data_IF_000872167615
#
_entry.id   IF_000872167615
#
_cell.length_a   1.000
_cell.length_b   1.000
_cell.length_c   1.000
_cell.angle_alpha   90.00
_cell.angle_beta   90.00
_cell.angle_gamma   90.00
#
_symmetry.space_group_name_H-M   'P 1'
#
loop_
_entity.id
_entity.type
_entity.pdbx_description
1 polymer ?
#
# COMPACT_ATOMS: atom_id res chain seq x y z
N UNK A 1 54.40 -32.09 -24.71
CA UNK A 1 55.32 -31.28 -25.13
C UNK A 1 54.99 -29.85 -24.00
N UNK A 2 56.16 -30.15 -22.98
CA UNK A 2 56.17 -29.26 -21.54
C UNK A 2 56.89 -27.54 -21.86
N UNK A 3 56.49 -26.77 -21.63
CA UNK A 3 57.51 -25.84 -21.22
C UNK A 3 56.93 -24.69 -20.03
N UNK A 4 57.76 -25.14 -19.04
CA UNK A 4 57.97 -24.49 -17.61
C UNK A 4 58.91 -23.12 -17.78
N UNK A 5 58.64 -22.06 -17.52
CA UNK A 5 59.63 -21.19 -16.70
C UNK A 5 58.68 -19.98 -15.78
N UNK A 6 59.00 -20.34 -14.38
CA UNK A 6 60.05 -20.35 -13.41
C UNK A 6 60.27 -18.29 -13.23
N UNK A 7 59.76 -17.88 -11.98
CA UNK A 7 60.35 -17.17 -11.05
C UNK A 7 61.29 -15.81 -11.41
N UNK A 8 61.14 -14.32 -10.74
CA UNK A 8 62.06 -13.94 -9.93
C UNK A 8 61.07 -13.22 -9.09
N UNK A 9 61.95 -13.20 -7.68
CA UNK A 9 61.70 -12.47 -6.29
C UNK A 9 62.80 -11.54 -6.41
N UNK A 10 62.43 -10.07 -6.06
CA UNK A 10 63.20 -9.10 -5.87
C UNK A 10 63.01 -8.10 -4.46
N UNK A 11 63.23 -8.70 -3.76
CA UNK A 11 63.40 -7.69 -2.42
C UNK A 11 64.01 -6.43 -2.56
N UNK A 12 63.61 -5.61 -1.73
CA UNK A 12 64.50 -3.94 -1.53
C UNK A 12 64.04 -3.49 -0.17
N UNK A 13 65.21 -4.22 0.48
CA UNK A 13 64.99 -3.16 2.10
C UNK A 13 65.29 -1.85 2.03
N UNK A 14 64.76 -0.31 2.27
CA UNK A 14 65.74 0.47 2.73
C UNK A 14 64.75 1.28 3.64
N UNK A 15 65.78 1.39 4.79
CA UNK A 15 65.78 1.92 6.28
C UNK A 15 65.63 3.45 6.07
N UNK A 16 64.56 4.04 6.47
CA UNK A 16 64.75 5.75 7.12
C UNK A 16 64.41 5.79 8.51
N UNK A 17 65.08 6.22 9.12
CA UNK A 17 64.96 7.17 10.29
C UNK A 17 63.75 7.88 10.94
N UNK A 18 63.54 7.62 12.08
CA UNK A 18 62.99 8.05 13.06
C UNK A 18 63.06 9.96 13.26
N UNK A 19 61.86 10.91 12.84
CA UNK A 19 61.84 11.97 13.13
C UNK A 19 60.46 12.11 14.05
N UNK A 20 60.46 12.15 15.84
CA UNK A 20 59.90 12.58 16.67
C UNK A 20 59.35 14.10 16.20
N UNK A 21 57.98 14.34 16.03
CA UNK A 21 57.22 15.60 16.47
C UNK A 21 56.13 15.24 16.97
N UNK A 22 55.69 15.90 17.96
CA UNK A 22 54.79 15.74 19.13
C UNK A 22 54.11 17.32 18.55
N UNK A 23 52.91 16.75 18.50
CA UNK A 23 52.21 17.70 17.88
C UNK A 23 50.64 16.86 18.51
N UNK A 24 49.87 18.30 19.01
CA UNK A 24 49.04 17.94 20.38
C UNK A 24 47.90 17.24 19.75
N UNK A 25 47.53 16.26 20.20
CA UNK A 25 46.39 15.40 19.45
C UNK A 25 44.76 16.33 19.85
N UNK A 26 44.26 16.88 19.15
CA UNK A 26 42.99 16.39 19.33
C UNK A 26 42.15 15.37 19.24
N UNK A 27 41.72 15.11 20.43
CA UNK A 27 40.96 13.92 20.67
C UNK A 27 39.66 14.50 19.88
N UNK A 28 39.84 13.64 18.22
CA UNK A 28 38.68 13.62 17.66
C UNK A 28 37.42 12.91 17.95
N UNK A 29 36.24 13.28 19.03
CA UNK A 29 35.00 12.72 19.21
C UNK A 29 34.58 11.43 18.05
N UNK A 30 34.12 9.87 17.97
CA UNK A 30 34.01 9.23 17.57
C UNK A 30 32.16 9.98 16.80
N UNK A 31 31.80 9.67 15.91
CA UNK A 31 30.99 9.88 14.84
C UNK A 31 29.94 9.62 15.97
N UNK A 32 28.93 10.58 16.35
CA UNK A 32 27.82 10.39 17.10
C UNK A 32 26.65 9.53 15.91
N UNK A 33 26.76 8.40 16.48
CA UNK A 33 25.43 7.74 15.04
C UNK A 33 24.52 8.44 15.96
N UNK A 34 23.65 9.30 15.13
CA UNK A 34 22.46 9.45 15.18
C UNK A 34 21.85 8.44 15.11
N UNK A 35 21.47 8.54 16.46
CA UNK A 35 20.28 7.05 16.55
C UNK A 35 19.00 7.92 15.69
N UNK A 36 19.42 7.42 14.11
CA UNK A 36 17.49 7.90 13.43
C UNK A 36 16.97 7.26 14.59
N UNK A 37 16.40 8.02 14.72
CA UNK A 37 14.36 7.98 15.56
C UNK A 37 13.54 6.76 14.62
N UNK A 38 13.42 5.82 14.79
CA UNK A 38 12.82 4.68 14.02
C UNK A 38 11.08 5.47 14.89
N UNK A 39 10.64 6.44 14.34
CA UNK A 39 9.44 6.61 14.30
C UNK A 39 8.81 5.99 13.36
N UNK A 40 8.48 4.51 14.05
CA UNK A 40 7.36 3.63 13.19
C UNK A 40 6.62 4.34 12.94
N UNK A 41 6.41 4.68 11.55
CA UNK A 41 5.42 5.23 10.76
C UNK A 41 4.14 5.02 11.37
N UNK A 42 3.07 5.00 11.74
CA UNK A 42 2.21 4.93 12.91
C UNK A 42 1.28 4.41 10.98
N UNK A 43 0.05 3.12 11.14
CA UNK A 43 0.02 2.39 10.28
C UNK A 43 -1.22 3.46 9.32
N UNK A 44 -1.35 3.62 8.31
CA UNK A 44 -2.52 4.81 7.81
C UNK A 44 -3.57 3.88 7.78
N UNK A 45 -4.99 4.07 8.92
CA UNK A 45 -6.03 3.87 8.02
C UNK A 45 -6.52 4.49 7.64
N UNK A 46 -7.29 3.84 6.59
CA UNK A 46 -8.12 4.32 5.21
C UNK A 46 -9.47 3.56 5.26
N UNK A 47 -10.78 3.41 4.44
CA UNK A 47 -11.98 3.29 4.00
C UNK A 47 -11.78 3.14 2.73
N UNK A 48 -12.80 2.39 1.95
CA UNK A 48 -13.22 2.69 0.15
C UNK A 48 -14.83 3.12 0.48
N UNK A 49 -15.15 4.32 0.64
CA UNK A 49 -16.27 4.84 0.87
C UNK A 49 -17.01 5.35 -0.43
N UNK A 50 -16.50 5.63 -1.65
CA UNK A 50 -17.49 5.92 -2.82
C UNK A 50 -16.40 6.35 -3.65
N UNK A 51 -16.52 6.61 -5.03
CA UNK A 51 -15.92 7.83 -6.06
C UNK A 51 -15.93 8.65 -5.56
N UNK A 52 -15.06 9.57 -6.09
CA UNK A 52 -15.23 11.53 -6.11
C UNK A 52 -15.34 11.82 -4.82
N UNK A 53 -15.99 13.33 -5.47
CA UNK A 53 -16.29 14.08 -4.03
C UNK A 53 -17.03 13.14 -2.88
N UNK A 54 -18.06 12.27 -2.94
CA UNK A 54 -18.93 11.68 -2.21
C UNK A 54 -17.80 10.81 -1.17
N UNK A 55 -17.12 10.39 -1.98
CA UNK A 55 -16.02 9.44 -0.99
C UNK A 55 -15.31 10.75 0.06
N UNK A 56 -14.81 11.54 -0.74
CA UNK A 56 -13.94 12.52 0.11
C UNK A 56 -15.05 13.11 1.70
N UNK A 57 -15.83 12.97 1.14
CA UNK A 57 -16.90 13.88 2.46
C UNK A 57 -16.85 12.77 3.71
N UNK A 58 -17.45 11.31 2.72
CA UNK A 58 -17.79 10.27 4.15
C UNK A 58 -16.55 10.01 4.45
N UNK A 59 -14.70 10.29 4.41
CA UNK A 59 -14.26 10.13 4.85
C UNK A 59 -13.86 11.10 6.10
N UNK A 60 -14.70 11.97 6.01
CA UNK A 60 -14.93 13.31 7.14
C UNK A 60 -16.04 12.33 8.67
N UNK A 61 -16.94 12.57 7.97
CA UNK A 61 -17.62 11.24 8.44
C UNK A 61 -17.78 10.43 9.37
N UNK A 62 -16.89 9.30 8.72
CA UNK A 62 -16.23 8.02 8.86
C UNK A 62 -15.51 8.33 10.63
N UNK A 63 -14.68 9.38 9.96
CA UNK A 63 -13.80 10.19 11.46
C UNK A 63 -14.15 10.34 12.41
N UNK A 64 -15.39 11.40 12.25
CA UNK A 64 -16.57 11.88 13.16
C UNK A 64 -16.95 10.20 14.24
N UNK A 65 -17.57 9.88 13.58
CA UNK A 65 -18.31 8.30 13.94
C UNK A 65 -16.76 7.44 14.98
N UNK A 66 -15.89 7.71 14.26
CA UNK A 66 -14.61 6.91 15.01
C UNK A 66 -14.12 7.95 16.33
N UNK A 67 -14.82 8.54 16.82
CA UNK A 67 -14.61 9.65 18.06
C UNK A 67 -13.58 10.77 17.20
N UNK A 68 -13.21 11.08 16.19
CA UNK A 68 -11.88 11.94 15.60
C UNK A 68 -11.06 11.24 15.30
N UNK A 69 -11.08 9.86 15.05
CA UNK A 69 -9.92 9.48 14.63
C UNK A 69 -9.70 9.77 13.26
N UNK A 70 -8.09 10.14 12.75
CA UNK A 70 -8.12 10.78 11.68
C UNK A 70 -7.82 9.85 10.97
N UNK A 71 -8.58 9.55 9.47
CA UNK A 71 -7.92 8.92 8.58
C UNK A 71 -6.79 9.13 7.34
N UNK A 72 -5.76 8.56 7.34
CA UNK A 72 -4.83 8.80 6.83
C UNK A 72 -3.84 8.72 4.85
N UNK A 73 -4.97 7.52 5.20
CA UNK A 73 -5.12 6.46 3.38
C UNK A 73 -6.18 6.81 2.81
N UNK A 74 -6.73 7.72 1.85
CA UNK A 74 -7.63 8.02 0.80
C UNK A 74 -7.90 6.82 -0.06
N UNK A 75 -9.04 6.12 -0.07
CA UNK A 75 -8.95 5.13 -0.94
C UNK A 75 -10.29 5.20 -2.25
N UNK A 76 -9.67 4.97 -3.57
CA UNK A 76 -10.69 4.93 -4.30
C UNK A 76 -10.43 4.47 -5.88
N UNK A 77 -10.96 4.04 -6.42
CA UNK A 77 -10.69 3.10 -7.99
C UNK A 77 -11.19 4.86 -9.00
N UNK A 78 -10.64 4.05 -10.43
CA UNK A 78 -10.58 4.40 -11.46
C UNK A 78 -12.11 3.74 -12.08
N UNK A 79 -12.86 4.25 -12.62
CA UNK A 79 -14.01 3.24 -13.55
C UNK A 79 -13.06 2.65 -14.42
N UNK A 80 -13.16 1.14 -14.58
CA UNK A 80 -12.06 0.73 -15.64
C UNK A 80 -13.00 0.10 -16.90
N UNK A 81 -14.35 0.91 -17.14
CA UNK A 81 -15.36 0.76 -18.33
C UNK A 81 -14.36 1.09 -19.66
N UNK A 82 -13.78 2.17 -19.89
CA UNK A 82 -13.28 2.59 -21.20
C UNK A 82 -11.95 3.15 -20.60
N UNK A 83 -11.10 3.61 -21.43
CA UNK A 83 -10.03 3.63 -21.36
C UNK A 83 -9.59 5.54 -21.10
N UNK A 84 -11.04 6.16 -21.66
CA UNK A 84 -10.90 8.21 -20.55
C UNK A 84 -11.28 7.81 -19.73
N UNK A 85 -11.77 6.86 -18.81
CA UNK A 85 -11.82 6.45 -17.72
C UNK A 85 -10.89 6.09 -16.32
N UNK A 86 -10.16 5.06 -17.38
CA UNK A 86 -8.67 4.67 -16.52
C UNK A 86 -7.56 5.85 -16.76
N UNK A 87 -7.80 6.52 -17.47
CA UNK A 87 -6.85 7.64 -17.93
C UNK A 87 -6.96 8.54 -16.98
N UNK A 88 -8.15 8.54 -16.01
CA UNK A 88 -8.55 9.31 -14.64
C UNK A 88 -9.14 10.89 -14.88
N UNK A 89 -10.71 10.48 -15.42
CA UNK A 89 -11.51 11.79 -15.64
C UNK A 89 -11.36 12.81 -14.75
N UNK A 90 -11.47 13.92 -14.70
CA UNK A 90 -10.44 15.32 -13.97
C UNK A 90 -11.63 15.57 -12.77
N UNK A 91 -12.68 14.91 -12.62
CA UNK A 91 -13.52 15.71 -11.55
C UNK A 91 -13.63 14.40 -10.62
N UNK A 92 -13.35 13.18 -10.82
CA UNK A 92 -12.82 12.18 -9.54
C UNK A 92 -12.09 12.37 -9.13
N UNK A 93 -10.75 12.93 -9.82
CA UNK A 93 -9.58 12.78 -8.66
C UNK A 93 -9.33 13.78 -8.18
N UNK A 94 -9.93 14.96 -8.62
CA UNK A 94 -9.75 16.51 -8.26
C UNK A 94 -10.01 17.04 -6.35
N UNK A 95 -11.23 16.02 -6.22
CA UNK A 95 -11.50 15.87 -4.71
C UNK A 95 -10.42 14.99 -3.65
N UNK A 96 -10.00 13.79 -4.24
CA UNK A 96 -9.23 13.21 -3.60
C UNK A 96 -7.56 13.65 -3.89
N UNK A 97 -7.47 14.60 -4.55
CA UNK A 97 -6.23 15.81 -4.97
C UNK A 97 -6.22 16.70 -3.60
N UNK A 98 -7.32 17.51 -3.38
CA UNK A 98 -7.43 18.23 -2.66
C UNK A 98 -7.20 17.64 -1.17
N UNK A 99 -8.14 16.67 -0.98
CA UNK A 99 -7.80 15.92 0.25
C UNK A 99 -6.52 15.40 0.67
N UNK A 100 -5.62 14.79 0.00
CA UNK A 100 -4.42 14.36 -0.28
C UNK A 100 -3.62 15.45 0.30
N UNK A 101 -3.73 16.73 -0.49
CA UNK A 101 -2.73 17.63 -0.16
C UNK A 101 -2.99 18.50 1.19
N UNK A 102 -4.28 18.81 1.66
CA UNK A 102 -4.60 19.12 2.98
C UNK A 102 -3.56 18.61 4.42
N UNK A 103 -3.16 17.50 4.35
CA UNK A 103 -1.91 17.06 4.73
C UNK A 103 -0.98 16.41 4.59
N UNK A 104 0.13 16.63 5.02
CA UNK A 104 1.55 15.92 4.28
C UNK A 104 1.42 14.67 4.74
N UNK A 105 0.80 13.84 6.00
CA UNK A 105 0.77 12.79 6.43
C UNK A 105 -0.14 11.61 5.65
N UNK A 106 -0.92 12.35 4.98
CA UNK A 106 -2.12 11.79 3.97
C UNK A 106 -1.45 10.71 3.03
N UNK A 107 -1.98 9.56 2.54
CA UNK A 107 -1.56 8.52 1.35
C UNK A 107 -3.14 8.88 0.53
N UNK A 108 -2.43 8.97 -0.85
CA UNK A 108 -3.49 9.22 -1.75
C UNK A 108 -3.37 7.38 -2.52
N UNK A 109 -4.48 6.39 -2.19
CA UNK A 109 -4.25 5.31 -2.70
C UNK A 109 -5.25 5.21 -4.19
N UNK A 110 -4.98 4.62 -4.89
CA UNK A 110 -5.81 4.50 -6.75
C UNK A 110 -5.77 3.16 -6.59
N UNK A 111 -6.77 2.63 -6.87
CA UNK A 111 -7.23 1.32 -7.79
C UNK A 111 -7.05 1.29 -9.40
N UNK A 112 -5.96 0.88 -9.99
CA UNK A 112 -6.22 1.67 -11.51
C UNK A 112 -6.39 -0.21 -12.31
N UNK A 113 -7.44 0.08 -13.18
CA UNK A 113 -7.42 -1.47 -14.42
C UNK A 113 -6.36 -1.16 -15.33
N UNK A 114 -5.66 -2.20 -15.56
CA UNK A 114 -4.95 -2.67 -16.44
C UNK A 114 -5.91 -2.63 -18.12
N UNK A 115 -6.98 -2.35 -17.86
CA UNK A 115 -7.47 -3.02 -19.30
C UNK A 115 -8.70 -2.16 -19.32
N UNK A 116 -9.43 -1.82 -20.04
CA UNK A 116 -10.91 -1.42 -20.25
C UNK A 116 -11.93 -2.50 -20.24
N UNK A 117 -13.12 -2.36 -19.87
CA UNK A 117 -14.29 -3.30 -19.61
C UNK A 117 -13.62 -4.15 -18.60
N UNK A 118 -12.81 -3.78 -17.48
CA UNK A 118 -12.47 -4.54 -16.99
C UNK A 118 -13.12 -5.69 -15.75
N UNK A 119 -14.83 -5.40 -15.53
CA UNK A 119 -15.91 -6.43 -14.77
C UNK A 119 -16.98 -6.66 -16.00
N UNK A 120 -16.22 -6.89 -17.78
CA UNK A 120 -16.91 -7.52 -18.89
C UNK A 120 -16.43 -9.31 -18.40
N UNK A 121 -17.75 -9.44 -18.98
CA UNK A 121 -17.14 -11.30 -19.00
C UNK A 121 -16.59 -11.22 -20.38
N UNK A 122 -14.96 -11.37 -20.52
CA UNK A 122 -14.81 -11.01 -21.31
C UNK A 122 -13.74 -12.70 -21.65
N UNK A 123 -13.53 -13.68 -22.31
CA UNK A 123 -12.98 -14.54 -22.13
C UNK A 123 -12.06 -15.23 -22.55
N UNK A 124 -11.29 -15.83 -21.53
CA UNK A 124 -9.76 -16.04 -21.19
C UNK A 124 -8.94 -15.89 -22.58
N UNK A 125 -9.41 -16.32 -23.95
CA UNK A 125 -8.97 -16.08 -25.57
C UNK A 125 -8.45 -14.53 -25.64
N UNK A 126 -9.32 -13.83 -25.47
CA UNK A 126 -9.58 -12.16 -25.77
C UNK A 126 -8.61 -11.76 -24.41
N UNK A 127 -8.52 -12.22 -23.71
CA UNK A 127 -8.32 -11.48 -22.24
C UNK A 127 -6.33 -11.38 -22.55
N UNK A 128 -6.12 -13.17 -23.03
CA UNK A 128 -5.30 -13.18 -23.21
C UNK A 128 -3.95 -12.62 -24.39
N UNK A 129 -5.28 -12.09 -25.80
CA UNK A 129 -4.44 -11.04 -26.41
C UNK A 129 -4.49 -9.83 -26.16
N UNK A 130 -4.98 -8.99 -25.24
CA UNK A 130 -5.38 -7.89 -24.76
C UNK A 130 -4.10 -8.20 -24.02
N UNK A 131 -3.83 -8.77 -23.01
CA UNK A 131 -2.55 -8.88 -22.08
C UNK A 131 -1.48 -8.60 -23.19
N UNK A 132 -0.92 -9.51 -24.37
CA UNK A 132 -0.21 -9.49 -25.12
C UNK A 132 -0.03 -7.99 -25.68
N UNK A 133 -1.14 -7.70 -26.34
CA UNK A 133 -1.15 -6.31 -26.85
C UNK A 133 -0.40 -5.19 -25.66
N UNK A 134 -1.03 -5.39 -24.43
CA UNK A 134 -0.49 -4.67 -23.68
C UNK A 134 1.16 -4.29 -23.39
N UNK A 135 2.00 -5.90 -23.66
CA UNK A 135 2.94 -6.22 -23.21
C UNK A 135 4.12 -5.82 -24.55
N UNK A 136 3.62 -5.48 -25.53
CA UNK A 136 3.83 -5.17 -26.58
C UNK A 136 4.02 -3.63 -26.54
N UNK A 137 3.28 -2.72 -26.05
CA UNK A 137 3.43 -1.36 -25.39
C UNK A 137 2.13 -0.59 -25.95
N UNK A 138 1.31 -1.33 -26.70
CA UNK A 138 -0.18 -0.36 -27.24
C UNK A 138 -0.79 0.50 -26.60
N UNK A 139 -0.86 0.12 -25.51
CA UNK A 139 -1.91 1.27 -24.24
C UNK A 139 -0.94 1.79 -23.60
N UNK A 140 0.45 1.67 -23.30
CA UNK A 140 1.44 2.73 -22.77
C UNK A 140 0.87 4.13 -22.32
N UNK A 141 -0.05 4.73 -23.39
CA UNK A 141 -0.20 5.88 -23.70
C UNK A 141 -1.52 6.55 -22.73
N UNK A 142 -1.97 5.45 -22.17
CA UNK A 142 -3.03 5.84 -21.44
C UNK A 142 -2.79 6.17 -19.86
N UNK A 143 -1.63 5.18 -20.07
CA UNK A 143 -0.93 5.17 -18.19
C UNK A 143 -0.02 6.43 -18.12
N UNK A 144 0.31 7.15 -19.00
CA UNK A 144 1.15 8.08 -19.56
C UNK A 144 0.32 9.34 -18.79
N UNK A 145 -0.97 9.13 -19.73
CA UNK A 145 -1.83 10.63 -19.51
C UNK A 145 -2.37 10.62 -18.05
N UNK A 146 -2.14 9.05 -17.50
CA UNK A 146 -3.11 8.96 -16.16
C UNK A 146 -2.03 9.94 -15.28
N UNK A 147 -0.87 9.32 -15.37
CA UNK A 147 0.43 9.72 -14.44
C UNK A 147 0.70 11.50 -14.87
N UNK A 148 0.56 12.08 -15.91
CA UNK A 148 0.68 13.76 -16.33
C UNK A 148 -0.44 13.82 -15.37
N UNK A 149 -1.47 13.52 -15.45
CA UNK A 149 -2.93 13.96 -14.88
C UNK A 149 -2.92 14.27 -13.19
N UNK A 150 -2.23 13.15 -12.56
CA UNK A 150 -1.87 12.56 -11.19
C UNK A 150 -0.74 13.95 -10.48
N UNK A 151 0.49 14.02 -11.28
CA UNK A 151 1.20 15.10 -11.22
C UNK A 151 1.18 16.31 -11.33
N UNK A 152 -0.31 16.63 -12.72
CA UNK A 152 -0.86 18.05 -12.58
C UNK A 152 -1.78 18.58 -11.34
N UNK A 153 -2.38 17.39 -11.17
CA UNK A 153 -3.03 17.60 -9.59
C UNK A 153 -2.53 17.61 -8.25
N UNK A 154 -1.03 17.84 -8.60
CA UNK A 154 -0.37 17.92 -7.59
C UNK A 154 -0.21 16.49 -6.45
N UNK A 155 -0.29 15.60 -6.51
CA UNK A 155 -0.24 14.03 -6.19
C UNK A 155 1.23 13.49 -6.70
N UNK A 156 1.93 13.47 -7.28
CA UNK A 156 2.74 13.40 -7.59
C UNK A 156 3.43 11.14 -6.93
N UNK A 157 3.00 11.32 -5.44
CA UNK A 157 3.64 10.03 -4.57
C UNK A 157 2.06 9.20 -4.17
N UNK A 158 0.78 9.48 -5.50
CA UNK A 158 0.18 8.31 -5.78
C UNK A 158 -0.06 6.89 -4.91
N UNK A 159 -0.29 6.00 -4.28
CA UNK A 159 -0.49 4.76 -4.37
C UNK A 159 -0.90 3.97 -5.00
N UNK A 160 -0.31 3.50 -6.46
CA UNK A 160 -0.89 2.90 -7.61
C UNK A 160 -1.42 1.37 -7.84
N UNK A 161 -2.80 1.46 -6.80
CA UNK A 161 -2.91 -0.54 -6.68
C UNK A 161 -2.96 -0.85 -8.19
N UNK A 162 -2.43 -1.46 -8.82
CA UNK A 162 -2.51 -1.55 -10.17
C UNK A 162 -2.94 -3.12 -10.45
N UNK A 163 -3.59 -3.44 -11.07
CA UNK A 163 -4.56 -4.27 -11.65
C UNK A 163 -4.77 -5.39 -10.46
N UNK A 164 -5.55 -5.15 -9.46
CA UNK A 164 -5.86 -5.50 -8.28
C UNK A 164 -6.40 -6.85 -8.33
N UNK A 165 -6.54 -7.94 -7.42
CA UNK A 165 -7.36 -9.30 -7.48
C UNK A 165 -7.32 -9.95 -8.81
N UNK A 166 -5.70 -10.11 -9.58
CA UNK A 166 -5.12 -10.58 -10.55
C UNK A 166 -4.83 -11.63 -10.76
N UNK A 167 -4.89 -12.49 -9.71
CA UNK A 167 -5.37 -13.92 -9.48
C UNK A 167 -6.68 -14.90 -9.10
N UNK A 168 -7.52 -13.95 -9.12
CA UNK A 168 -8.94 -14.34 -9.57
C UNK A 168 -9.56 -14.29 -11.01
N UNK A 169 -10.81 -14.98 -11.25
CA UNK A 169 -11.82 -14.91 -11.87
C UNK A 169 -12.31 -14.04 -12.79
N UNK A 170 -12.52 -12.66 -12.01
CA UNK A 170 -13.80 -11.68 -12.48
C UNK A 170 -13.21 -10.99 -13.71
N UNK A 171 -11.82 -10.02 -13.43
CA UNK A 171 -11.34 -9.08 -13.88
C UNK A 171 -11.32 -9.35 -15.30
N UNK A 172 -10.97 -8.21 -16.32
CA UNK A 172 -10.34 -8.72 -17.62
C UNK A 172 -8.89 -8.22 -17.61
N UNK A 173 -8.10 -7.89 -16.65
CA UNK A 173 -6.93 -7.47 -15.88
C UNK A 173 -6.47 -8.52 -15.65
N UNK A 174 -7.46 -10.08 -15.18
CA UNK A 174 -6.63 -11.53 -14.77
C UNK A 174 -5.62 -11.77 -15.17
N UNK A 175 -4.44 -12.37 -14.54
CA UNK A 175 -3.64 -12.78 -15.17
C UNK A 175 -3.45 -14.22 -15.61
N UNK A 176 -3.97 -15.00 -14.91
CA UNK A 176 -4.18 -16.98 -15.39
C UNK A 176 -4.19 -16.65 -17.13
N UNK A 177 -4.48 -16.09 -18.00
CA UNK A 177 -4.75 -16.41 -18.96
C UNK A 177 -3.26 -16.24 -19.80
N UNK A 178 -2.67 -15.41 -19.97
CA UNK A 178 -1.33 -15.70 -20.13
C UNK A 178 -0.08 -14.86 -19.16
N UNK A 179 0.19 -15.83 -18.00
CA UNK A 179 1.17 -14.83 -16.45
C UNK A 179 2.55 -13.92 -17.55
N UNK A 180 3.43 -14.44 -18.36
CA UNK A 180 4.11 -14.27 -18.56
C UNK A 180 4.24 -12.61 -19.33
N UNK A 181 3.49 -12.77 -20.37
CA UNK A 181 2.94 -11.50 -20.79
C UNK A 181 2.11 -10.58 -19.93
N UNK A 182 1.49 -10.94 -19.16
CA UNK A 182 0.81 -10.26 -17.94
C UNK A 182 2.08 -9.51 -17.30
N UNK A 183 2.85 -9.82 -16.93
CA UNK A 183 4.43 -9.67 -15.94
C UNK A 183 4.58 -8.90 -16.71
N UNK A 184 5.04 -8.85 -18.26
CA UNK A 184 5.72 -7.84 -18.94
C UNK A 184 4.10 -6.73 -19.39
N UNK A 185 3.55 -6.42 -19.50
CA UNK A 185 2.63 -5.47 -19.30
C UNK A 185 2.51 -4.78 -17.98
N UNK A 186 2.71 -5.21 -17.13
CA UNK A 186 2.58 -4.33 -15.45
C UNK A 186 3.66 -3.96 -15.67
N UNK A 187 4.41 -4.13 -16.03
CA UNK A 187 5.98 -3.72 -15.96
C UNK A 187 6.18 -2.54 -17.21
N UNK A 188 5.57 -2.74 -18.37
CA UNK A 188 5.30 -1.74 -19.33
C UNK A 188 4.59 -0.50 -18.54
N UNK A 189 3.26 -0.84 -17.90
CA UNK A 189 2.72 0.32 -17.07
C UNK A 189 3.60 1.42 -16.09
N UNK A 190 4.35 0.53 -15.62
CA UNK A 190 5.01 1.40 -14.24
C UNK A 190 6.34 1.79 -14.95
N UNK A 191 6.61 1.28 -16.24
CA UNK A 191 7.91 2.13 -17.12
C UNK A 191 7.03 3.38 -17.74
N UNK A 192 6.02 3.78 -18.19
CA UNK A 192 5.34 4.44 -18.66
C UNK A 192 4.88 5.38 -17.84
N UNK A 193 4.81 5.08 -16.54
CA UNK A 193 4.23 5.97 -15.58
C UNK A 193 5.06 6.78 -14.95
N UNK A 194 6.28 6.27 -15.09
CA UNK A 194 7.64 6.45 -13.94
C UNK A 194 8.04 7.34 -15.04
N UNK A 195 7.85 7.56 -16.59
CA UNK A 195 8.44 8.36 -17.32
C UNK A 195 8.42 9.52 -17.07
N UNK A 196 7.12 10.02 -16.95
CA UNK A 196 6.76 11.00 -16.19
C UNK A 196 7.27 11.82 -15.61
N UNK A 197 7.75 13.47 -15.81
CA UNK A 197 8.85 13.75 -14.96
C UNK A 197 7.62 14.50 -13.54
N UNK A 198 8.18 14.40 -12.74
CA UNK A 198 8.12 14.91 -11.09
C UNK A 198 7.50 13.49 -10.29
N UNK A 199 7.10 12.74 -10.91
CA UNK A 199 6.16 11.70 -10.47
C UNK A 199 7.47 11.46 -9.11
N UNK A 200 6.22 10.47 -8.54
CA UNK A 200 6.78 9.38 -7.50
C UNK A 200 5.79 8.67 -7.09
N UNK A 201 5.36 7.59 -7.90
CA UNK A 201 4.74 6.62 -7.76
C UNK A 201 5.06 5.88 -6.78
N UNK A 202 4.33 4.96 -5.80
CA UNK A 202 4.28 3.82 -5.42
C UNK A 202 3.68 2.97 -6.23
N UNK A 203 3.77 1.82 -6.71
CA UNK A 203 2.85 0.66 -7.56
C UNK A 203 2.66 -0.55 -6.09
N UNK A 204 1.53 -0.92 -5.83
CA UNK A 204 1.22 -1.75 -4.81
C UNK A 204 0.87 -2.94 -6.02
N UNK A 205 1.33 -4.39 -5.76
CA UNK A 205 0.58 -5.70 -6.30
C UNK A 205 -0.45 -6.24 -5.16
N UNK A 206 -1.47 -6.44 -5.41
CA UNK A 206 -2.41 -6.80 -5.00
C UNK A 206 -3.28 -7.82 -5.33
N UNK A 207 -2.68 -8.89 -4.59
CA UNK A 207 -3.46 -9.92 -5.24
C UNK A 207 -4.52 -10.43 -4.04
N UNK A 208 -6.00 -11.13 -4.52
CA UNK A 208 -6.81 -11.61 -3.51
C UNK A 208 -6.23 -12.54 -3.02
N UNK A 209 -6.66 -13.00 -1.41
CA UNK A 209 -6.62 -14.10 -0.76
C UNK A 209 -6.42 -15.21 -1.24
N UNK A 210 -5.45 -15.93 -1.04
CA UNK A 210 -5.64 -17.69 -1.32
C UNK A 210 -5.27 -18.24 -2.82
N UNK A 211 -5.06 -19.21 -3.30
CA UNK A 211 -4.67 -19.45 -5.03
C UNK A 211 -5.82 -19.59 -5.55
N UNK A 212 -6.89 -19.03 -5.64
CA UNK A 212 -7.87 -18.30 -6.19
C UNK A 212 -7.69 -19.11 -7.89
N UNK A 213 -8.28 -18.52 -8.86
CA UNK A 213 -7.87 -19.08 -10.20
C UNK A 213 -5.88 -19.28 -10.44
N UNK A 214 -5.31 -18.34 -10.06
CA UNK A 214 -3.57 -18.92 -10.22
C UNK A 214 -2.94 -18.69 -9.26
N UNK A 215 -1.94 -19.21 -8.28
CA UNK A 215 -0.96 -18.69 -7.27
C UNK A 215 -1.30 -17.27 -7.86
N UNK A 216 -1.26 -16.39 -7.01
CA UNK A 216 -0.80 -15.19 -6.99
C UNK A 216 1.00 -14.63 -7.05
N UNK A 217 1.39 -15.72 -6.56
CA UNK A 217 2.94 -15.61 -6.60
C UNK A 217 3.56 -15.41 -8.16
N UNK A 218 2.98 -16.48 -9.05
CA UNK A 218 2.86 -16.81 -10.57
C UNK A 218 2.88 -15.30 -11.23
N UNK A 219 1.79 -14.39 -10.58
CA UNK A 219 1.98 -12.89 -11.17
C UNK A 219 3.15 -12.53 -10.45
N UNK A 220 3.85 -12.37 -9.76
CA UNK A 220 4.45 -11.15 -9.49
C UNK A 220 5.64 -10.71 -9.79
N UNK A 221 5.42 -9.96 -10.93
CA UNK A 221 6.22 -8.88 -12.16
C UNK A 221 7.59 -8.27 -11.18
N UNK A 222 8.34 -8.42 -10.36
CA UNK A 222 9.73 -8.23 -9.62
C UNK A 222 9.82 -6.99 -9.35
N UNK A 223 10.54 -6.91 -8.18
CA UNK A 223 10.91 -6.30 -7.25
C UNK A 223 11.34 -4.66 -7.57
N UNK A 224 12.03 -4.52 -8.65
CA UNK A 224 12.21 -3.24 -9.38
C UNK A 224 11.24 -2.60 -10.05
N UNK A 225 10.05 -3.28 -10.34
CA UNK A 225 8.86 -2.46 -10.18
C UNK A 225 7.47 -2.68 -9.30
N UNK A 226 7.88 -3.14 -8.46
CA UNK A 226 6.89 -3.54 -7.16
C UNK A 226 7.20 -2.55 -5.80
N UNK A 227 6.88 -1.98 -5.21
CA UNK A 227 6.92 -1.15 -4.08
C UNK A 227 6.88 -1.50 -3.12
N UNK A 228 5.14 -1.79 -2.90
CA UNK A 228 4.32 -2.63 -1.73
C UNK A 228 3.53 -3.56 -2.08
N UNK A 229 3.76 -4.78 -1.34
CA UNK A 229 3.08 -5.72 -1.74
C UNK A 229 1.79 -5.99 -0.37
N UNK A 230 0.81 -6.07 -1.74
CA UNK A 230 -0.75 -5.21 -0.70
C UNK A 230 -1.00 -7.08 -0.86
N UNK A 231 -2.67 -7.31 -0.06
CA UNK A 231 -3.55 -8.02 0.12
C UNK A 231 -4.85 -7.94 -0.15
N UNK A 232 -5.86 -7.96 -0.99
CA UNK A 232 -7.14 -7.87 -1.07
C UNK A 232 -7.77 -9.19 0.31
N UNK A 233 -8.42 -9.06 1.12
CA UNK A 233 -8.85 -10.05 2.27
C UNK A 233 -9.96 -9.91 2.36
N UNK A 234 -10.93 -11.02 2.43
CA UNK A 234 -12.37 -10.67 2.99
C UNK A 234 -12.88 -12.02 3.92
N UNK A 235 -13.87 -11.80 4.78
CA UNK A 235 -14.43 -12.85 5.95
C UNK A 235 -15.20 -13.73 4.48
N UNK A 236 -14.47 -14.65 4.09
CA UNK A 236 -15.01 -15.52 3.01
C UNK A 236 -14.47 -16.67 2.88
N UNK A 237 -14.65 -17.91 2.68
CA UNK A 237 -14.46 -19.07 2.17
C UNK A 237 -13.32 -18.83 1.07
N UNK A 238 -12.05 -19.71 0.97
CA UNK A 238 -11.80 -20.57 1.32
C UNK A 238 -10.90 -19.71 3.23
N UNK A 239 -11.39 -21.14 3.97
CA UNK A 239 -11.19 -20.80 5.36
C UNK A 239 -12.63 -20.66 6.11
N UNK A 240 -12.63 -21.32 6.96
CA UNK A 240 -14.34 -21.05 8.14
C UNK A 240 -13.12 -20.18 9.44
N UNK A 241 -12.01 -20.28 9.85
CA UNK A 241 -11.69 -19.35 11.09
C UNK A 241 -10.63 -18.47 10.01
N UNK A 242 -10.19 -17.80 11.09
CA UNK A 242 -9.26 -16.51 10.75
C UNK A 242 -7.83 -17.11 10.84
N UNK A 243 -7.68 -18.27 11.76
CA UNK A 243 -6.33 -18.75 11.23
C UNK A 243 -6.32 -19.87 10.23
N UNK A 244 -7.27 -20.21 9.45
CA UNK A 244 -7.61 -20.97 8.44
C UNK A 244 -7.01 -20.04 7.34
N UNK A 245 -7.59 -18.38 7.60
CA UNK A 245 -7.25 -17.39 6.43
C UNK A 245 -5.54 -17.43 6.60
N UNK A 246 -4.91 -17.13 7.79
CA UNK A 246 -3.43 -17.05 7.94
C UNK A 246 -2.95 -18.09 7.22
N UNK A 247 -2.88 -19.49 7.74
CA UNK A 247 -2.08 -20.66 6.96
C UNK A 247 -2.51 -21.14 5.85
N UNK A 248 -3.73 -20.87 5.04
CA UNK A 248 -4.10 -21.71 3.70
C UNK A 248 -2.80 -21.38 2.91
N UNK A 249 -2.01 -22.23 1.79
CA UNK A 249 -1.52 -21.64 0.86
C UNK A 249 -2.42 -19.95 0.54
N UNK A 250 -0.79 -19.28 0.38
CA UNK A 250 -1.18 -18.45 -0.29
C UNK A 250 -2.21 -17.18 0.24
N UNK A 251 -2.36 -17.30 1.64
CA UNK A 251 -3.10 -16.68 2.56
C UNK A 251 -2.00 -15.97 3.69
N UNK A 252 -2.71 -14.95 4.77
CA UNK A 252 -2.29 -13.80 5.02
C UNK A 252 -0.39 -13.79 5.58
N UNK A 253 -0.19 -14.94 6.45
CA UNK A 253 1.27 -15.70 6.73
C UNK A 253 1.95 -15.55 5.54
N UNK A 254 1.58 -16.13 4.28
CA UNK A 254 2.46 -16.26 2.99
C UNK A 254 2.90 -15.12 2.65
N UNK A 255 1.79 -14.21 2.50
CA UNK A 255 1.63 -12.87 1.97
C UNK A 255 2.63 -12.19 3.19
N UNK A 256 2.79 -12.27 4.24
CA UNK A 256 3.84 -11.26 4.83
C UNK A 256 5.40 -11.88 4.78
N UNK A 257 5.28 -13.05 5.22
CA UNK A 257 6.79 -13.62 4.62
C UNK A 257 7.43 -13.85 2.74
N UNK A 258 6.30 -13.44 2.05
CA UNK A 258 7.01 -13.28 0.59
C UNK A 258 7.31 -11.77 0.66
N UNK A 259 6.52 -10.77 1.32
CA UNK A 259 7.38 -9.32 0.99
C UNK A 259 8.38 -9.32 1.93
N UNK A 260 8.76 -10.01 3.54
CA UNK A 260 9.90 -9.62 4.12
C UNK A 260 10.67 -10.47 2.93
N UNK A 261 11.36 -11.44 2.33
CA UNK A 261 11.77 -12.24 1.70
C UNK A 261 12.27 -10.91 0.28
N UNK A 262 11.21 -10.15 -0.22
CA UNK A 262 11.67 -9.40 -1.18
C UNK A 262 11.57 -7.84 -0.67
N UNK A 263 12.11 -7.97 0.62
CA UNK A 263 12.47 -6.42 0.93
C UNK A 263 11.17 -5.35 1.10
N UNK A 264 9.87 -5.40 1.01
CA UNK A 264 8.54 -5.17 1.19
C UNK A 264 7.73 -4.61 1.57
N UNK A 265 7.29 -3.58 2.26
CA UNK A 265 6.56 -3.29 2.78
C UNK A 265 5.35 -3.54 2.39
N UNK A 266 4.29 -4.16 3.26
CA UNK A 266 3.00 -5.12 2.82
C UNK A 266 1.71 -3.62 3.21
N UNK A 267 0.27 -4.48 2.36
CA UNK A 267 -0.76 -3.37 2.98
C UNK A 267 -1.77 -4.14 2.57
N UNK A 268 -2.87 -3.65 3.38
CA UNK A 268 -4.27 -4.56 3.01
C UNK A 268 -5.05 -3.32 2.24
N UNK A 269 -5.32 -3.17 1.18
CA UNK A 269 -6.07 -2.13 0.33
C UNK A 269 -7.46 -2.34 0.49
N UNK A 270 -7.93 -3.79 0.11
CA UNK A 270 -8.98 -4.32 0.23
C UNK A 270 -9.30 -5.04 1.55
N UNK A 271 -10.15 -4.66 2.65
CA UNK A 271 -10.77 -6.02 3.34
C UNK A 271 -11.81 -5.79 4.27
N UNK A 272 -12.51 -6.57 4.90
CA UNK A 272 -13.78 -6.67 5.62
C UNK A 272 -14.48 -7.54 5.73
N UNK A 273 -15.47 -7.68 6.05
CA UNK A 273 -16.75 -9.00 6.01
C UNK A 273 -16.99 -9.31 4.54
N UNK A 274 -17.72 -10.62 4.79
CA UNK A 274 -18.52 -10.80 3.41
C UNK A 274 -19.47 -12.17 3.94
N UNK A 275 -18.93 -13.78 3.33
CA UNK A 275 -20.25 -14.33 3.47
C UNK A 275 -20.16 -15.50 5.06
N UNK A 276 -18.98 -14.73 5.52
CA UNK A 276 -19.29 -15.55 6.91
C UNK A 276 -20.08 -14.26 8.05
N UNK A 277 -20.67 -13.27 7.41
CA UNK A 277 -21.82 -12.45 7.62
C UNK A 277 -21.50 -11.63 8.57
N UNK A 278 -22.12 -10.78 10.15
CA UNK A 278 -21.66 -10.23 11.20
C UNK A 278 -20.92 -10.75 11.91
N UNK A 279 -19.55 -10.87 11.64
CA UNK A 279 -18.42 -11.76 12.58
C UNK A 279 -17.05 -10.83 13.14
N UNK A 280 -17.78 -10.47 14.62
CA UNK A 280 -16.69 -9.55 15.25
C UNK A 280 -15.96 -10.41 16.03
N UNK A 281 -15.44 -11.46 15.95
CA UNK A 281 -14.12 -12.73 15.58
C UNK A 281 -13.36 -12.15 15.09
N UNK A 282 -14.16 -12.41 13.76
CA UNK A 282 -12.78 -12.07 12.57
C UNK A 282 -12.44 -10.53 12.66
N UNK A 283 -13.50 -9.48 13.20
CA UNK A 283 -12.69 -7.91 12.63
C UNK A 283 -11.58 -7.91 14.04
N UNK A 284 -11.86 -8.47 15.19
CA UNK A 284 -10.81 -8.57 16.14
C UNK A 284 -9.78 -9.30 15.54
N UNK A 285 -9.35 -10.17 14.63
CA UNK A 285 -8.21 -11.12 14.47
C UNK A 285 -7.50 -9.93 13.67
N UNK A 286 -8.32 -9.51 12.22
CA UNK A 286 -8.23 -9.04 11.45
C UNK A 286 -7.36 -7.42 12.47
N UNK A 287 -7.98 -6.86 12.91
CA UNK A 287 -7.29 -5.42 13.04
C UNK A 287 -6.25 -6.04 14.48
N UNK A 288 -6.02 -7.06 14.89
CA UNK A 288 -4.85 -7.53 15.59
C UNK A 288 -3.75 -7.66 14.46
N UNK A 289 -3.80 -8.35 13.75
CA UNK A 289 -3.20 -8.85 12.38
C UNK A 289 -2.23 -7.44 12.34
N UNK A 290 -3.43 -6.71 11.74
CA UNK A 290 -2.57 -5.31 11.09
C UNK A 290 -2.07 -4.76 11.89
N UNK A 291 -2.16 -4.80 13.55
CA UNK A 291 -1.68 -4.14 14.13
C UNK A 291 0.02 -4.66 14.42
N UNK A 292 -0.12 -6.04 14.57
CA UNK A 292 1.28 -7.06 14.57
C UNK A 292 2.09 -6.38 13.52
N UNK A 293 1.50 -6.80 12.03
CA UNK A 293 2.42 -6.47 10.69
C UNK A 293 2.38 -5.16 10.72
N UNK A 294 1.98 -3.87 11.42
CA UNK A 294 2.28 -2.61 10.71
C UNK A 294 1.88 -2.64 9.20
N UNK A 295 1.67 -2.57 8.55
CA UNK A 295 1.46 -2.39 6.73
C UNK A 295 1.60 -0.87 6.69
N UNK A 296 2.22 -0.45 5.44
CA UNK A 296 1.81 0.63 4.77
C UNK A 296 0.74 1.48 5.38
N UNK A 297 -0.23 0.46 4.92
CA UNK A 297 -1.86 1.31 5.63
C UNK A 297 -2.41 0.35 4.97
N UNK A 298 -4.18 0.24 5.66
CA UNK A 298 -4.93 -0.22 5.32
C UNK A 298 -6.44 0.27 4.97
N UNK A 299 -7.26 -0.29 4.17
CA UNK A 299 -8.29 0.22 3.55
C UNK A 299 -9.66 -0.65 3.52
N UNK A 300 -10.60 -0.25 4.90
CA UNK A 300 -11.82 -1.16 4.98
C UNK A 300 -12.75 -0.85 3.48
N UNK A 301 -13.33 -2.09 3.60
CA UNK A 301 -14.62 -1.97 2.14
C UNK A 301 -15.82 -1.42 2.67
N UNK A 302 -16.09 -0.56 2.78
CA UNK A 302 -17.51 -0.01 3.92
C UNK A 302 -18.70 0.27 2.81
N UNK A 303 -18.84 -0.88 2.69
CA UNK A 303 -20.53 -0.64 1.77
C UNK A 303 -20.74 -1.88 2.27
N UNK A 304 -22.08 -2.11 2.17
CA UNK A 304 -22.68 -3.88 2.16
C UNK A 304 -23.07 -5.00 1.12
N UNK A 305 -22.31 -5.92 1.62
CA UNK A 305 -21.87 -6.43 2.83
C UNK A 305 -20.24 -6.43 3.66
N UNK A 306 -19.72 -5.95 3.84
CA UNK A 306 -18.52 -5.88 3.92
C UNK A 306 -18.08 -5.09 5.09
N UNK A 307 -18.69 -3.97 4.71
CA UNK A 307 -18.58 -3.04 5.65
C UNK A 307 -19.10 -2.49 7.02
N UNK A 308 -18.75 -2.21 7.84
CA UNK A 308 -19.08 -1.44 9.20
C UNK A 308 -19.60 -0.07 9.61
N UNK A 309 -19.68 1.07 8.71
CA UNK A 309 -19.97 1.68 9.15
C UNK A 309 -21.23 2.06 8.28
N UNK A 310 -21.25 2.15 6.66
CA UNK A 310 -22.17 2.25 5.72
C UNK A 310 -23.03 0.96 5.85
N UNK A 311 -22.76 0.24 6.66
CA UNK A 311 -23.53 -1.67 6.61
C UNK A 311 -24.19 -1.61 7.61
N UNK A 312 -25.62 -1.37 7.98
CA UNK A 312 -26.36 -2.04 8.89
C UNK A 312 -26.15 -3.29 9.28
N UNK A 313 -26.21 -4.12 8.72
CA UNK A 313 -25.76 -5.71 9.09
C UNK A 313 -24.88 -5.95 9.50
N UNK A 314 -23.74 -5.48 9.79
CA UNK A 314 -23.41 -5.41 10.90
C UNK A 314 -22.23 -5.08 12.06
N UNK A 315 -23.25 -4.86 12.89
CA UNK A 315 -23.53 -3.96 14.12
C UNK A 315 -22.61 -4.45 14.73
N UNK A 316 -22.22 -5.92 15.22
CA UNK A 316 -21.69 -6.30 16.36
C UNK A 316 -20.29 -6.23 15.56
N UNK A 317 -19.39 -5.86 14.28
CA UNK A 317 -18.23 -5.86 13.91
C UNK A 317 -18.31 -4.35 14.22
N UNK A 318 -19.07 -3.54 13.35
CA UNK A 318 -19.19 -2.21 13.61
C UNK A 318 -18.70 -1.71 15.29
N UNK A 319 -19.57 -1.89 15.80
CA UNK A 319 -19.00 -1.95 17.44
C UNK A 319 -17.36 -2.07 17.52
N UNK A 320 -16.66 -3.47 17.21
CA UNK A 320 -15.48 -4.02 17.32
C UNK A 320 -14.69 -2.71 16.90
N UNK A 321 -14.31 -2.69 15.50
CA UNK A 321 -13.91 -1.54 14.89
C UNK A 321 -14.29 -0.20 15.30
N UNK A 322 -15.06 0.14 15.98
CA UNK A 322 -15.00 1.61 16.71
C UNK A 322 -13.99 1.61 17.50
N UNK A 323 -14.61 0.50 18.73
CA UNK A 323 -13.58 0.91 19.86
C UNK A 323 -12.27 0.13 19.63
N UNK A 324 -12.06 -0.52 18.64
CA UNK A 324 -10.31 -0.68 18.46
C UNK A 324 -9.45 0.79 17.82
N UNK A 325 -10.03 1.43 16.92
CA UNK A 325 -9.53 2.45 16.36
C UNK A 325 -9.21 3.56 17.26
N UNK A 326 -10.83 3.62 18.60
CA UNK A 326 -10.89 4.84 19.23
C UNK A 326 -9.98 4.63 20.68
N UNK A 327 -9.34 3.59 20.79
CA UNK A 327 -8.77 3.47 21.80
C UNK A 327 -7.18 3.42 21.64
N UNK A 328 -6.71 2.96 20.37
CA UNK A 328 -5.02 3.42 19.73
C UNK A 328 -5.12 5.15 20.02
N UNK A 329 -5.62 5.42 20.44
CA UNK A 329 -5.30 7.11 21.26
C UNK A 329 -5.09 6.58 22.52
N UNK A 330 -3.49 6.47 22.91
CA UNK A 330 -3.64 6.26 24.36
C UNK A 330 -3.95 7.42 25.24
N UNK A 331 -4.16 7.85 26.79
CA UNK A 331 -4.95 9.02 27.29
C UNK A 331 -4.29 9.57 27.13
N UNK A 332 -5.48 11.10 26.06
CA UNK A 332 -4.67 11.93 25.14
C UNK A 332 -4.45 13.12 26.35
N UNK A 333 -3.25 13.95 26.42
CA UNK A 333 -3.58 15.14 27.14
C UNK A 333 -4.47 15.92 26.98
N UNK A 334 -4.81 16.28 28.03
CA UNK A 334 -6.44 16.80 28.64
C UNK A 334 -6.23 18.11 27.74
N UNK A 335 -7.38 18.58 26.79
CA UNK A 335 -7.33 19.73 26.26
C UNK A 335 -7.20 20.89 27.38
N UNK A 336 -6.38 21.66 27.24
CA UNK A 336 -6.14 22.54 28.01
C UNK A 336 -7.27 24.20 27.88
N UNK A 337 -8.33 23.68 28.60
CA UNK A 337 -9.13 24.62 28.88
C UNK A 337 -9.82 24.50 30.03
N UNK A 338 -9.19 24.76 31.41
CA UNK A 338 -9.67 24.47 33.24
C UNK A 338 -8.38 25.17 33.69
N UNK A 339 -8.27 26.25 33.24
CA UNK A 339 -7.49 27.14 34.10
C UNK A 339 -8.20 28.14 34.93
N UNK A 340 -8.99 27.59 36.07
CA UNK A 340 -9.57 28.13 37.10
C UNK A 340 -8.92 29.24 37.30
N UNK A 341 -8.83 30.60 37.69
CA UNK A 341 -8.51 31.54 37.87
C UNK A 341 -8.82 31.54 39.52
N UNK A 342 -7.61 31.01 40.02
CA UNK A 342 -7.70 31.20 41.61
C UNK A 342 -7.06 32.63 41.48
N UNK A 343 -7.78 33.70 41.63
CA UNK A 343 -7.24 35.24 42.08
C UNK A 343 -7.39 35.32 43.89
N UNK A 344 -6.50 35.76 44.54
CA UNK A 344 -6.12 36.06 45.25
C UNK A 344 -7.20 36.51 46.20
N UNK A 345 -7.78 36.00 47.79
CA UNK A 345 -8.99 36.35 48.63
C UNK A 345 -7.75 38.15 49.21
N UNK A 346 -8.42 38.90 49.67
CA UNK A 346 -8.29 40.05 50.53
C UNK A 346 -8.43 39.51 51.88
N UNK A 347 -7.39 39.84 52.78
CA UNK A 347 -7.15 39.67 54.11
C UNK A 347 -8.29 40.12 54.70
N UNK A 348 -7.42 39.45 55.99
CA UNK A 348 -8.39 39.78 57.14
C UNK A 348 -6.78 39.13 58.38
#
# INVERSE_FOLDING_TARGET
MSHRVRWFAGTLISTVTAGLLVTGGALARPPQRDSDSNTGTEVAVGAYLHYGTPGVERMQELSRWLGGTELRAGHTYLPGDTWSNIEGAPDSLRSWARWRKARADRLFVLNVPMLERNEADVPDGRVAELIRSGARGEYDHHFQRLAERLVVLGVPDTVIVLGWEMNGFNYTHRCRPDPENWKRYWRRIVAAMRSVEGQRFRFDFAPNRGSDAIAWTRCYPGDDVVDVIGMDTYDQPPGDTFDDQVTQPYGLQEHVDFAEAHGKQISYPEWGLFRNGDNPEYMRQMLAWIAEHKPLYHSITDYCPHGVWQCSQNPRSAQVFREFLSTERGPGRPSGSDREDYGPRPGD
#
